data_IF_515188432703
#
_entry.id   IF_515188432703
#
_cell.length_a   1.000
_cell.length_b   1.000
_cell.length_c   1.000
_cell.angle_alpha   90.00
_cell.angle_beta   90.00
_cell.angle_gamma   90.00
#
_symmetry.space_group_name_H-M   'P 1'
#
loop_
_entity.id
_entity.type
_entity.pdbx_description
1 polymer ?
#
# COMPACT_ATOMS: atom_id res chain seq x y z
N UNK A 1 -3.53 -18.46 -22.40
CA UNK A 1 -3.03 -19.07 -20.73
C UNK A 1 -3.61 -18.45 -20.02
N UNK A 2 -4.64 -19.49 -19.49
CA UNK A 2 -5.90 -19.20 -18.00
C UNK A 2 -4.85 -18.59 -17.41
N UNK A 3 -5.10 -17.58 -16.72
CA UNK A 3 -4.17 -17.07 -15.21
C UNK A 3 -4.51 -17.62 -14.36
N UNK A 4 -3.46 -17.81 -13.22
CA UNK A 4 -3.38 -19.06 -12.21
C UNK A 4 -3.53 -18.16 -11.42
N UNK A 5 -5.26 -18.25 -10.62
CA UNK A 5 -5.03 -17.12 -9.93
C UNK A 5 -4.97 -18.06 -8.24
N UNK A 6 -4.39 -17.44 -7.61
CA UNK A 6 -3.79 -18.14 -5.89
C UNK A 6 -4.52 -17.35 -4.86
N UNK A 7 -4.76 -18.23 -3.39
CA UNK A 7 -5.31 -17.70 -2.22
C UNK A 7 -3.93 -17.30 -1.32
N UNK A 8 -3.87 -16.60 -0.78
CA UNK A 8 -2.80 -16.27 0.22
C UNK A 8 -3.46 -15.46 1.22
N UNK A 9 -3.42 -16.16 2.89
CA UNK A 9 -3.87 -15.68 3.70
C UNK A 9 -2.09 -15.09 4.75
N UNK A 10 -2.31 -15.09 5.75
CA UNK A 10 -1.45 -14.70 6.42
C UNK A 10 -0.66 -16.23 6.79
N UNK A 11 -1.48 -17.47 7.07
CA UNK A 11 -0.28 -18.81 7.58
C UNK A 11 0.03 -19.37 6.34
N UNK A 12 -0.47 -18.63 5.60
CA UNK A 12 0.68 -19.19 4.11
C UNK A 12 1.93 -19.21 4.09
N UNK A 13 2.75 -19.91 3.70
CA UNK A 13 3.69 -20.39 3.72
C UNK A 13 4.74 -19.39 3.64
N UNK A 14 4.60 -18.42 2.16
CA UNK A 14 5.29 -17.60 1.64
C UNK A 14 5.38 -15.98 2.61
N UNK A 15 4.17 -15.66 3.15
CA UNK A 15 4.12 -14.87 4.07
C UNK A 15 4.86 -14.39 5.56
N UNK A 16 5.09 -15.53 6.52
CA UNK A 16 6.21 -15.13 7.17
C UNK A 16 7.92 -14.72 6.90
N UNK A 17 8.67 -15.93 5.52
CA UNK A 17 9.92 -14.98 4.85
C UNK A 17 9.97 -13.70 4.81
N UNK A 18 9.44 -13.28 4.26
CA UNK A 18 8.66 -11.90 3.39
C UNK A 18 8.68 -10.94 4.71
N UNK A 19 7.98 -11.21 5.22
CA UNK A 19 7.07 -10.09 6.66
C UNK A 19 8.64 -10.00 7.71
N UNK A 20 9.44 -11.29 7.64
CA UNK A 20 10.65 -11.23 8.74
C UNK A 20 11.81 -10.65 8.63
N UNK A 21 11.75 -10.20 6.91
CA UNK A 21 12.94 -9.37 6.42
C UNK A 21 12.80 -7.75 6.45
N UNK A 22 11.30 -7.14 6.44
CA UNK A 22 10.83 -6.36 7.68
C UNK A 22 11.82 -5.80 8.90
N UNK A 23 11.76 -6.48 9.51
CA UNK A 23 11.78 -6.29 10.95
C UNK A 23 13.45 -6.43 11.14
N UNK A 24 13.88 -7.90 10.20
CA UNK A 24 15.72 -7.88 10.04
C UNK A 24 16.26 -6.61 9.61
N UNK A 25 15.69 -6.45 8.73
CA UNK A 25 16.45 -4.70 7.70
C UNK A 25 16.19 -3.73 7.93
N UNK A 26 15.40 -3.13 8.98
CA UNK A 26 14.77 -2.57 9.66
C UNK A 26 14.65 -0.86 8.07
N UNK A 27 14.34 -0.87 7.33
CA UNK A 27 13.99 -0.49 6.17
C UNK A 27 13.54 1.33 6.62
N UNK A 28 14.04 2.10 5.79
CA UNK A 28 14.12 3.83 5.81
C UNK A 28 12.84 3.57 5.12
N UNK A 29 11.75 3.97 5.08
CA UNK A 29 10.55 4.46 4.03
C UNK A 29 10.50 6.08 4.42
N UNK A 30 10.56 6.63 3.22
CA UNK A 30 9.65 7.99 2.96
C UNK A 30 8.49 8.22 2.65
N UNK A 31 7.70 8.68 2.94
CA UNK A 31 6.14 9.02 2.93
C UNK A 31 5.89 10.31 2.55
N UNK A 32 5.09 10.81 1.68
CA UNK A 32 4.35 12.06 1.12
C UNK A 32 2.82 11.38 1.21
N UNK A 33 1.96 12.13 2.66
CA UNK A 33 0.73 11.73 2.57
C UNK A 33 0.26 12.84 3.21
N UNK A 34 -1.36 12.66 3.38
CA UNK A 34 -1.80 13.73 4.35
C UNK A 34 -1.80 13.06 5.68
N UNK A 35 -1.89 14.96 6.31
CA UNK A 35 -1.42 15.43 7.70
C UNK A 35 -2.26 14.35 8.74
N UNK A 36 -3.67 13.91 8.06
CA UNK A 36 -4.87 12.95 9.10
C UNK A 36 -4.45 11.56 8.95
N UNK A 37 -3.40 11.12 7.90
CA UNK A 37 -3.40 9.88 7.92
C UNK A 37 -1.97 9.54 8.16
N UNK A 38 -1.25 10.31 8.28
CA UNK A 38 0.09 10.94 8.92
C UNK A 38 1.04 9.51 10.27
N UNK A 39 -0.14 10.32 11.20
CA UNK A 39 0.14 9.47 12.80
C UNK A 39 0.14 8.12 12.73
N UNK A 40 -1.10 7.66 11.71
CA UNK A 40 -1.71 6.31 11.82
C UNK A 40 -0.56 5.49 10.79
N UNK A 41 -0.04 6.08 9.90
CA UNK A 41 1.05 5.76 9.05
C UNK A 41 2.22 5.28 9.50
N UNK A 42 2.77 6.62 10.22
CA UNK A 42 4.35 6.12 10.48
C UNK A 42 4.25 5.18 12.51
N UNK A 43 3.09 4.82 12.78
CA UNK A 43 2.52 4.09 13.65
C UNK A 43 2.68 2.11 13.42
N UNK A 44 2.06 2.08 12.18
CA UNK A 44 1.94 1.24 11.23
C UNK A 44 3.64 0.79 10.91
N UNK A 45 4.16 1.57 10.24
CA UNK A 45 5.84 1.17 9.72
C UNK A 45 6.35 0.52 11.10
N UNK A 46 6.20 1.71 12.40
CA UNK A 46 7.37 1.68 13.50
C UNK A 46 6.78 0.13 14.11
N UNK A 47 5.33 0.21 13.90
CA UNK A 47 5.31 -1.62 14.95
C UNK A 47 5.37 -2.93 13.89
N UNK A 48 6.01 -2.84 12.92
CA UNK A 48 6.45 -3.96 11.87
C UNK A 48 8.13 -3.80 12.03
N UNK A 49 8.82 -2.58 12.64
CA UNK A 49 10.32 -2.43 12.81
C UNK A 49 10.68 -1.60 11.35
N UNK A 50 9.92 -0.83 10.34
CA UNK A 50 10.18 0.09 9.49
C UNK A 50 10.53 1.13 10.25
N UNK A 51 11.52 1.74 9.27
CA UNK A 51 12.12 3.53 9.92
C UNK A 51 10.60 4.94 9.39
N UNK A 52 10.05 5.27 8.95
CA UNK A 52 9.15 6.16 8.33
C UNK A 52 10.07 7.39 9.12
N UNK A 53 10.13 8.31 7.29
CA UNK A 53 10.33 9.42 7.41
C UNK A 53 8.63 10.64 6.43
N UNK A 54 8.42 10.98 7.09
CA UNK A 54 6.47 11.64 6.89
C UNK A 54 6.29 12.92 6.17
N UNK A 55 6.34 13.69 4.83
CA UNK A 55 6.25 14.99 4.84
C UNK A 55 7.42 15.83 3.80
N UNK A 56 7.10 16.75 3.38
CA UNK A 56 7.72 17.59 2.46
C UNK A 56 8.41 18.85 2.72
N UNK A 57 9.71 18.94 3.66
CA UNK A 57 10.84 19.77 4.35
C UNK A 57 11.04 20.16 3.52
N UNK A 58 11.93 21.34 3.42
CA UNK A 58 13.16 21.75 2.56
C UNK A 58 13.91 20.77 1.95
N UNK A 59 13.70 20.58 1.05
CA UNK A 59 14.98 19.51 0.43
C UNK A 59 14.67 17.59 0.96
N UNK A 60 13.75 17.41 1.53
CA UNK A 60 13.17 16.09 2.07
C UNK A 60 12.92 15.28 0.51
N UNK A 61 11.90 15.76 -0.32
CA UNK A 61 11.35 15.47 -1.64
C UNK A 61 12.56 15.17 -2.60
N UNK A 62 13.94 15.94 -2.89
CA UNK A 62 14.92 15.67 -3.71
C UNK A 62 15.92 14.47 -2.61
N UNK A 63 16.07 14.97 -1.35
CA UNK A 63 17.55 13.62 -0.80
C UNK A 63 16.66 12.58 -0.46
N UNK A 64 15.24 12.61 0.25
CA UNK A 64 14.80 11.06 0.96
C UNK A 64 14.61 10.48 -0.11
N UNK A 65 13.84 11.08 -1.03
CA UNK A 65 13.09 10.13 -2.17
C UNK A 65 14.59 9.39 -3.17
N UNK A 66 15.58 10.17 -3.43
CA UNK A 66 16.17 8.84 -3.90
C UNK A 66 17.54 8.64 -2.75
N UNK A 67 17.53 8.28 -1.66
CA UNK A 67 18.17 7.34 -0.26
C UNK A 67 17.17 6.66 0.40
N UNK A 68 16.20 6.61 0.36
CA UNK A 68 15.31 5.86 0.75
C UNK A 68 15.25 4.26 0.51
N UNK A 69 14.55 3.29 1.07
CA UNK A 69 14.74 1.54 0.80
C UNK A 69 13.99 1.96 0.06
N UNK A 70 12.84 2.07 0.38
CA UNK A 70 11.86 2.58 -0.63
C UNK A 70 10.68 3.69 -0.54
N UNK A 71 9.57 4.65 -1.19
CA UNK A 71 8.89 5.27 -1.86
C UNK A 71 7.31 5.09 -1.13
N UNK A 72 6.49 5.75 -0.93
CA UNK A 72 5.09 5.69 -0.44
C UNK A 72 4.82 7.56 -0.85
N UNK A 73 3.61 7.28 -2.37
CA UNK A 73 3.07 8.95 -2.86
C UNK A 73 1.94 8.21 -2.36
N UNK A 74 0.95 9.03 -1.20
CA UNK A 74 -0.40 8.82 -1.66
C UNK A 74 -0.86 10.69 -1.62
N UNK A 75 -1.54 10.39 -3.14
CA UNK A 75 -2.35 11.70 -3.50
C UNK A 75 -2.83 12.39 -2.73
N UNK A 76 -3.49 11.79 -1.63
CA UNK A 76 -3.99 12.91 -0.46
C UNK A 76 -3.46 13.72 0.23
N UNK A 77 -2.19 13.91 0.35
CA UNK A 77 -1.12 14.40 0.49
C UNK A 77 -0.68 15.63 -0.03
N UNK A 78 -1.80 15.52 -1.43
CA UNK A 78 -1.64 17.31 -1.93
C UNK A 78 -2.50 18.00 -0.88
N UNK A 79 -2.96 17.89 0.12
CA UNK A 79 -3.31 19.14 0.97
C UNK A 79 -2.18 19.35 1.87
N UNK A 80 -0.97 18.91 1.70
CA UNK A 80 0.35 19.23 2.62
C UNK A 80 1.33 19.46 2.05
N UNK A 81 1.05 19.05 0.69
CA UNK A 81 2.45 19.42 0.40
C UNK A 81 2.23 19.57 -1.79
N UNK A 82 3.10 19.93 -1.89
CA UNK A 82 2.74 20.27 -3.78
C UNK A 82 2.65 18.93 -4.01
N UNK A 83 2.27 19.57 -6.27
CA UNK A 83 2.59 18.45 -7.21
C UNK A 83 4.37 18.35 -7.29
N UNK A 84 5.00 19.26 -6.82
CA UNK A 84 6.26 19.71 -7.69
C UNK A 84 6.80 18.81 -6.39
N UNK A 85 6.30 18.78 -5.05
CA UNK A 85 7.60 18.17 -4.23
C UNK A 85 7.06 16.72 -4.69
N UNK A 86 6.20 16.37 -4.44
CA UNK A 86 5.73 14.64 -5.03
C UNK A 86 6.89 14.21 -6.20
N UNK A 87 6.69 15.27 -7.14
CA UNK A 87 7.00 14.83 -8.80
C UNK A 87 9.21 15.08 -8.36
N UNK A 88 9.05 15.27 -7.60
CA UNK A 88 10.67 15.59 -7.23
C UNK A 88 11.01 14.32 -6.67
N UNK A 89 10.42 14.01 -5.54
CA UNK A 89 10.61 12.78 -5.32
C UNK A 89 10.25 11.39 -5.84
N UNK A 90 9.78 11.68 -6.94
CA UNK A 90 9.41 10.33 -7.79
C UNK A 90 10.22 10.50 -8.77
N UNK A 91 10.54 11.75 -9.55
CA UNK A 91 12.16 12.16 -10.32
C UNK A 91 13.54 11.10 -9.33
N UNK A 92 13.92 11.67 -8.15
CA UNK A 92 14.54 11.51 -7.93
C UNK A 92 14.89 9.89 -7.29
N UNK A 93 13.61 9.12 -6.52
CA UNK A 93 13.58 7.77 -6.26
C UNK A 93 13.98 7.07 -7.74
N UNK A 94 13.59 7.52 -8.91
CA UNK A 94 13.67 6.47 -10.14
C UNK A 94 15.02 6.66 -10.66
N UNK A 95 15.83 8.04 -10.73
CA UNK A 95 17.20 8.31 -11.03
C UNK A 95 17.83 7.55 -9.73
N UNK A 96 17.64 6.62 -8.46
CA UNK A 96 18.57 6.34 -7.68
C UNK A 96 17.74 4.87 -7.75
N UNK A 97 16.85 4.26 -8.75
CA UNK A 97 16.16 3.15 -8.76
C UNK A 97 15.79 2.28 -7.29
N UNK A 98 15.27 3.70 -6.52
CA UNK A 98 14.30 3.09 -5.42
C UNK A 98 12.96 3.30 -5.64
N UNK A 99 12.35 2.06 -4.98
CA UNK A 99 10.79 1.06 -5.69
C UNK A 99 10.17 2.33 -5.02
N UNK A 100 8.96 2.65 -5.15
CA UNK A 100 7.83 3.29 -5.28
C UNK A 100 6.57 2.89 -5.32
N UNK A 101 5.59 3.39 -4.43
CA UNK A 101 4.15 2.88 -4.32
C UNK A 101 3.59 4.28 -4.10
N UNK A 102 2.43 3.80 -5.88
CA UNK A 102 1.34 5.32 -5.45
C UNK A 102 -0.51 4.94 -5.06
N UNK A 103 -0.68 5.42 -4.23
CA UNK A 103 -2.09 5.49 -3.64
C UNK A 103 -2.68 6.33 -4.39
N UNK A 104 -3.53 6.17 -5.24
CA UNK A 104 -4.16 7.38 -6.20
C UNK A 104 -5.62 7.24 -5.40
N UNK A 105 -5.30 7.93 -3.86
CA UNK A 105 -6.52 8.11 -2.90
C UNK A 105 -7.65 9.65 -3.38
N UNK A 106 -8.82 9.05 -3.82
CA UNK A 106 -10.13 10.07 -4.50
C UNK A 106 -10.02 9.92 -5.90
N UNK A 107 -9.29 9.37 -6.77
CA UNK A 107 -9.23 9.47 -7.96
C UNK A 107 -10.03 9.45 -8.97
N UNK A 108 -10.79 10.22 -9.52
CA UNK A 108 -11.91 9.90 -10.12
C UNK A 108 -13.08 10.45 -9.22
N UNK A 109 -12.78 11.21 -7.99
CA UNK A 109 -13.83 12.30 -7.56
C UNK A 109 -14.69 13.12 -8.33
N UNK A 110 -14.54 13.38 -9.95
CA UNK A 110 -14.43 14.93 -10.43
C UNK A 110 -13.75 15.87 -10.13
N UNK A 111 -12.44 15.78 -9.97
CA UNK A 111 -11.54 17.24 -9.74
C UNK A 111 -10.85 16.69 -10.82
N UNK A 112 -10.83 17.76 -11.67
CA UNK A 112 -9.87 16.89 -13.25
C UNK A 112 -8.84 17.62 -13.17
N UNK A 113 -7.87 18.57 -12.40
CA UNK A 113 -6.54 18.62 -12.14
C UNK A 113 -6.04 18.02 -11.45
N UNK A 114 -6.64 17.31 -10.35
CA UNK A 114 -6.31 16.45 -9.10
C UNK A 114 -6.03 15.32 -9.60
N UNK A 115 -6.81 14.45 -10.49
CA UNK A 115 -7.08 13.48 -11.60
C UNK A 115 -5.63 13.75 -12.50
N UNK A 116 -5.47 15.12 -12.81
CA UNK A 116 -4.40 15.18 -13.87
C UNK A 116 -3.06 14.56 -13.53
N UNK A 117 -3.13 15.41 -11.85
CA UNK A 117 -1.76 15.15 -11.29
C UNK A 117 -1.17 13.95 -11.27
N UNK A 118 -2.63 12.73 -10.17
CA UNK A 118 -2.38 11.31 -10.39
C UNK A 118 -2.07 10.46 -11.68
N UNK A 119 -3.01 11.02 -12.59
CA UNK A 119 -1.76 9.97 -14.06
C UNK A 119 -0.35 10.94 -14.41
N UNK A 120 0.04 12.03 -14.01
CA UNK A 120 1.29 12.45 -14.33
C UNK A 120 2.06 11.74 -13.31
N UNK A 121 1.64 11.25 -11.92
CA UNK A 121 2.38 10.74 -10.92
C UNK A 121 2.25 8.83 -11.60
N UNK A 122 1.34 8.52 -12.04
CA UNK A 122 1.42 7.02 -12.50
C UNK A 122 1.95 6.51 -13.81
N UNK A 123 1.95 8.00 -14.58
CA UNK A 123 3.00 7.96 -16.09
C UNK A 123 4.82 7.64 -15.28
N UNK A 124 5.32 8.09 -14.31
CA UNK A 124 6.62 8.25 -13.90
C UNK A 124 6.95 6.15 -12.89
N UNK A 125 6.03 5.54 -13.47
CA UNK A 125 6.51 4.10 -13.21
C UNK A 125 6.62 3.41 -12.07
N UNK A 126 5.19 3.58 -10.60
CA UNK A 126 4.97 3.31 -9.53
C UNK A 126 5.66 1.46 -9.48
N UNK A 127 6.31 0.83 -8.44
CA UNK A 127 6.40 -0.63 -8.84
C UNK A 127 4.78 -0.96 -8.52
N UNK A 128 4.18 -0.44 -7.34
CA UNK A 128 2.65 -0.68 -6.98
C UNK A 128 2.27 0.21 -7.03
N UNK A 129 1.07 0.01 -7.96
CA UNK A 129 -0.16 1.29 -7.40
C UNK A 129 -1.53 0.45 -6.65
N UNK A 130 -2.07 0.92 -5.61
CA UNK A 130 -2.94 0.42 -4.66
C UNK A 130 -3.64 1.64 -4.53
N UNK A 131 -5.25 0.58 -4.26
CA UNK A 131 -6.33 1.67 -4.43
C UNK A 131 -7.60 0.92 -4.01
N UNK A 132 -8.60 1.56 -3.85
CA UNK A 132 -10.05 0.60 -4.12
C UNK A 132 -10.41 0.27 -5.56
N UNK A 133 -11.84 -0.24 -5.43
CA UNK A 133 -12.15 -0.67 -7.08
C UNK A 133 -12.39 0.79 -7.85
N UNK A 134 -12.67 1.84 -6.97
CA UNK A 134 -13.63 2.74 -7.59
C UNK A 134 -11.99 3.79 -8.25
N UNK A 135 -11.14 3.46 -7.79
CA UNK A 135 -10.04 4.68 -7.63
C UNK A 135 -8.93 3.94 -8.55
N UNK A 136 -8.86 2.63 -8.96
CA UNK A 136 -8.14 1.59 -9.75
C UNK A 136 -9.05 2.00 -11.31
N UNK A 137 -10.57 1.74 -11.39
CA UNK A 137 -11.02 2.09 -12.50
C UNK A 137 -10.88 2.92 -12.94
N UNK A 138 -10.81 4.00 -12.41
CA UNK A 138 -10.68 5.44 -12.82
C UNK A 138 -9.40 5.90 -13.13
N UNK A 139 -7.96 5.18 -12.50
CA UNK A 139 -7.14 5.01 -13.15
C UNK A 139 -6.41 4.69 -14.61
N UNK A 140 -7.27 3.46 -14.74
CA UNK A 140 -7.47 2.65 -16.03
C UNK A 140 -8.50 2.94 -16.96
N UNK A 141 -8.85 4.47 -16.82
CA UNK A 141 -9.64 5.17 -18.46
C UNK A 141 -10.55 4.88 -17.95
N UNK A 142 -11.58 4.03 -17.20
CA UNK A 142 -13.26 3.77 -16.47
C UNK A 142 -13.41 5.41 -16.02
N UNK A 143 -14.88 4.94 -17.03
CA UNK A 143 -15.87 5.97 -16.41
C UNK A 143 -16.39 6.05 -14.59
N UNK A 144 -16.04 7.57 -14.32
CA UNK A 144 -15.79 7.76 -12.71
C UNK A 144 -17.26 7.57 -12.01
N UNK A 145 -17.38 6.40 -11.61
CA UNK A 145 -18.21 6.32 -10.39
C UNK A 145 -18.23 6.42 -9.25
N UNK A 146 -17.17 7.02 -8.65
CA UNK A 146 -16.96 8.06 -6.90
C UNK A 146 -17.74 8.79 -6.56
N UNK A 147 -18.40 8.78 -5.51
CA UNK A 147 -19.26 9.66 -4.75
C UNK A 147 -18.10 9.79 -3.30
N UNK A 148 -17.04 10.61 -3.60
CA UNK A 148 -16.13 11.02 -2.53
C UNK A 148 -15.11 9.76 -2.50
N UNK A 149 -14.90 9.45 -1.60
CA UNK A 149 -13.76 8.28 -1.18
C UNK A 149 -14.52 7.02 -0.91
N UNK A 150 -15.88 6.99 -0.73
CA UNK A 150 -16.63 5.93 -0.77
C UNK A 150 -16.69 5.11 -2.45
N UNK A 151 -16.68 3.75 -2.08
CA UNK A 151 -16.05 3.10 -3.51
C UNK A 151 -17.99 2.31 -3.74
N UNK A 152 -18.11 2.93 -5.05
CA UNK A 152 -19.52 2.40 -5.53
C UNK A 152 -18.98 1.07 -6.72
N UNK A 153 -18.30 1.10 -6.97
CA UNK A 153 -17.33 -0.04 -8.18
C UNK A 153 -17.39 -1.48 -7.72
N UNK A 154 -17.78 -1.81 -8.47
CA UNK A 154 -17.69 -3.59 -7.98
C UNK A 154 -16.38 -3.93 -8.07
N UNK A 155 -15.99 -4.94 -7.42
CA UNK A 155 -14.38 -5.50 -7.65
C UNK A 155 -14.33 -6.50 -8.93
N UNK A 156 -15.52 -7.45 -9.28
CA UNK A 156 -15.91 -7.64 -10.39
C UNK A 156 -15.20 -6.82 -11.80
N UNK A 157 -15.76 -5.74 -11.72
CA UNK A 157 -15.07 -4.40 -12.71
C UNK A 157 -13.84 -4.56 -12.53
N UNK A 158 -13.13 -3.90 -11.31
CA UNK A 158 -12.14 -3.53 -11.30
C UNK A 158 -11.21 -4.62 -11.08
N UNK A 159 -10.97 -6.00 -11.28
CA UNK A 159 -9.95 -6.18 -11.93
C UNK A 159 -9.82 -6.79 -12.93
N UNK A 160 -10.42 -7.06 -13.84
CA UNK A 160 -9.93 -6.67 -15.24
C UNK A 160 -9.56 -5.67 -16.02
N UNK A 161 -10.12 -4.65 -15.67
CA UNK A 161 -9.29 -3.34 -15.83
C UNK A 161 -7.67 -2.90 -14.84
N UNK A 162 -7.80 -3.24 -13.86
CA UNK A 162 -6.65 -3.39 -12.96
C UNK A 162 -5.63 -4.51 -13.76
N UNK A 163 -5.70 -5.47 -13.84
CA UNK A 163 -5.50 -6.68 -14.40
C UNK A 163 -4.78 -6.09 -15.95
N UNK A 164 -5.14 -5.43 -16.66
CA UNK A 164 -4.98 -4.50 -18.14
C UNK A 164 -3.94 -3.47 -18.02
N UNK A 165 -4.11 -2.61 -16.65
CA UNK A 165 -3.33 -1.62 -16.22
C UNK A 165 -1.72 -2.41 -15.97
N UNK A 166 -2.13 -3.74 -15.09
CA UNK A 166 -1.17 -4.22 -14.57
C UNK A 166 0.05 -4.70 -15.65
N UNK A 167 -0.48 -4.85 -16.44
CA UNK A 167 0.14 -5.95 -17.79
C UNK A 167 0.51 -4.77 -18.98
N UNK A 168 -0.09 -3.45 -19.08
CA UNK A 168 0.74 -2.65 -20.53
C UNK A 168 1.36 -1.50 -19.49
N UNK A 169 1.72 -1.42 -18.21
CA UNK A 169 2.04 -0.26 -17.57
C UNK A 169 3.61 -1.13 -16.72
N UNK A 170 3.44 -2.47 -16.69
CA UNK A 170 4.78 -3.77 -16.07
C UNK A 170 4.75 -3.27 -14.75
N UNK A 171 3.61 -3.02 -13.89
CA UNK A 171 3.69 -2.71 -12.49
C UNK A 171 2.51 -3.38 -11.82
N UNK A 172 2.75 -3.68 -10.64
CA UNK A 172 1.61 -4.38 -9.62
C UNK A 172 0.56 -3.22 -9.12
N UNK A 173 -0.70 -3.87 -9.05
CA UNK A 173 -1.88 -3.35 -8.93
C UNK A 173 -2.35 -4.25 -7.37
N UNK A 174 -2.83 -3.38 -6.76
CA UNK A 174 -3.43 -3.88 -5.49
C UNK A 174 -4.46 -3.21 -5.05
N UNK A 175 -5.69 -4.13 -5.38
CA UNK A 175 -7.60 -3.45 -5.71
C UNK A 175 -7.75 -4.25 -4.16
N UNK A 176 -7.79 -2.95 -3.35
CA UNK A 176 -8.27 -3.28 -1.82
C UNK A 176 -10.10 -3.07 -1.84
N UNK A 177 -10.50 -4.40 -0.86
CA UNK A 177 -11.58 -5.06 -1.24
C UNK A 177 -12.44 -5.48 0.44
N UNK A 178 -13.42 -6.39 0.26
CA UNK A 178 -13.56 -7.30 1.30
C UNK A 178 -12.66 -8.42 1.12
N UNK A 179 -11.96 -8.86 0.05
CA UNK A 179 -10.73 -9.65 -0.46
C UNK A 179 -10.21 -8.71 -1.28
N UNK A 180 -9.16 -8.35 -0.67
CA UNK A 180 -7.63 -7.94 -1.87
C UNK A 180 -7.12 -8.38 -2.73
N UNK A 181 -7.15 -7.71 -3.66
CA UNK A 181 -6.75 -8.62 -5.34
C UNK A 181 -5.42 -8.30 -5.94
N UNK A 182 -4.24 -8.74 -5.59
CA UNK A 182 -3.48 -8.34 -6.10
C UNK A 182 -2.91 -8.83 -7.59
N UNK A 183 -2.79 -7.96 -8.47
CA UNK A 183 -2.59 -8.04 -10.08
C UNK A 183 -1.12 -8.25 -10.42
N UNK A 184 -0.38 -8.84 -11.05
CA UNK A 184 0.51 -9.01 -11.59
C UNK A 184 0.82 -8.64 -13.03
N UNK A 185 2.10 -8.11 -13.55
CA UNK A 185 2.65 -7.40 -14.89
C UNK A 185 2.62 -8.67 -15.85
N UNK A 186 2.63 -9.77 -15.15
CA UNK A 186 2.30 -10.96 -16.00
C UNK A 186 1.15 -11.76 -16.59
N UNK A 187 0.17 -11.15 -16.25
CA UNK A 187 -1.03 -12.21 -15.72
C UNK A 187 -1.46 -12.68 -14.40
N UNK A 188 -0.27 -12.63 -13.43
CA UNK A 188 -0.79 -13.31 -12.60
C UNK A 188 -1.20 -12.47 -11.28
N UNK A 189 -2.54 -13.30 -10.34
CA UNK A 189 -3.35 -12.73 -9.62
C UNK A 189 -3.60 -13.38 -8.12
N UNK A 190 -3.33 -12.93 -7.48
CA UNK A 190 -3.39 -13.59 -5.41
C UNK A 190 -4.15 -12.62 -5.00
N UNK A 191 -5.41 -13.68 -4.16
CA UNK A 191 -6.40 -12.99 -3.70
C UNK A 191 -6.18 -12.96 -2.05
N UNK A 192 -6.52 -11.91 -1.83
CA UNK A 192 -6.02 -12.20 -0.32
C UNK A 192 -7.75 -11.79 1.03
N UNK A 193 -7.72 -12.72 1.59
CA UNK A 193 -8.95 -13.15 1.89
C UNK A 193 -8.63 -12.57 3.40
N UNK A 194 -9.69 -12.52 4.46
CA UNK A 194 -9.81 -11.84 5.79
C UNK A 194 -9.60 -10.24 5.52
N UNK A 195 -9.48 -9.52 6.99
CA UNK A 195 -9.99 -8.28 7.57
C UNK A 195 -11.16 -8.34 7.89
N UNK A 196 -11.43 -7.11 8.14
CA UNK A 196 -12.33 -6.09 9.35
C UNK A 196 -13.00 -5.31 8.87
N UNK A 197 -14.66 -5.24 8.59
CA UNK A 197 -15.35 -3.91 8.33
C UNK A 197 -14.61 -2.66 9.66
N UNK A 198 -14.22 -2.83 10.52
CA UNK A 198 -13.74 -1.46 11.29
C UNK A 198 -12.56 -1.03 10.43
N UNK A 199 -11.61 -1.11 9.89
CA UNK A 199 -11.05 -0.63 8.72
C UNK A 199 -11.31 0.78 8.21
N UNK A 200 -12.83 1.03 7.53
CA UNK A 200 -13.38 1.23 7.27
C UNK A 200 -13.45 2.61 7.94
N UNK A 201 -13.43 2.62 9.26
CA UNK A 201 -14.14 3.44 10.21
C UNK A 201 -12.84 4.08 11.04
N UNK A 202 -11.84 3.59 10.67
CA UNK A 202 -10.36 4.20 10.95
C UNK A 202 -9.66 5.25 9.85
N UNK A 203 -9.44 6.27 10.31
CA UNK A 203 -8.85 7.49 9.18
C UNK A 203 -7.87 7.08 8.90
N UNK A 204 -6.95 6.99 7.57
CA UNK A 204 -5.54 6.60 7.53
C UNK A 204 -5.59 5.18 7.60
N UNK A 205 -6.28 4.77 7.79
CA UNK A 205 -5.89 2.85 7.84
C UNK A 205 -5.99 1.98 6.13
N UNK A 206 -6.70 2.98 5.40
CA UNK A 206 -6.06 2.66 3.72
C UNK A 206 -4.91 2.91 3.38
N UNK A 207 -4.45 4.74 3.92
CA UNK A 207 -3.25 4.92 3.10
C UNK A 207 -1.99 4.43 4.34
N UNK A 208 -2.16 4.18 5.20
CA UNK A 208 -1.01 3.51 6.19
C UNK A 208 -0.63 2.37 5.39
N UNK A 209 -1.95 1.11 5.04
CA UNK A 209 -1.47 0.22 3.86
C UNK A 209 -0.04 0.39 3.15
N UNK A 210 -0.67 1.48 2.48
CA UNK A 210 0.42 1.86 1.53
C UNK A 210 2.13 2.00 1.70
N UNK A 211 2.14 2.73 2.67
CA UNK A 211 3.19 2.46 3.63
C UNK A 211 4.09 1.23 3.77
N UNK A 212 3.28 0.35 4.08
CA UNK A 212 3.83 -0.71 4.52
C UNK A 212 3.54 -1.44 3.10
N UNK A 213 3.47 -1.56 2.19
CA UNK A 213 3.36 -1.69 1.09
C UNK A 213 5.44 -1.10 0.83
N UNK A 214 5.33 -0.20 0.93
CA UNK A 214 6.64 0.42 0.42
C UNK A 214 8.09 -0.25 1.42
N UNK A 215 7.41 -0.39 2.67
CA UNK A 215 8.05 -1.17 3.63
C UNK A 215 8.92 -2.90 3.48
N UNK A 216 7.53 -3.77 2.71
CA UNK A 216 8.12 -4.85 2.47
C UNK A 216 9.26 -4.83 1.06
N UNK A 217 8.61 -3.65 -0.10
CA UNK A 217 9.76 -3.69 -1.25
C UNK A 217 10.72 -3.20 -1.51
N UNK A 218 10.82 -2.36 -0.24
CA UNK A 218 12.66 -1.97 0.52
C UNK A 218 13.28 -3.12 0.77
N UNK A 219 12.52 -4.47 0.92
CA UNK A 219 13.34 -5.22 1.52
C UNK A 219 13.98 -6.48 0.45
N UNK A 220 13.33 -6.37 -0.49
CA UNK A 220 13.32 -7.30 -2.18
C UNK A 220 14.91 -6.79 -2.82
N UNK A 221 15.71 -8.15 -3.00
CA UNK A 221 16.55 -7.79 -4.14
C UNK A 221 16.44 -8.09 -5.47
N UNK A 222 14.94 -9.00 -5.84
CA UNK A 222 14.70 -9.60 -6.74
C UNK A 222 13.10 -8.58 -7.08
N UNK A 223 12.50 -8.18 -8.13
CA UNK A 223 11.29 -7.90 -8.54
C UNK A 223 10.61 -8.88 -8.89
N UNK A 224 11.28 -9.92 -9.12
CA UNK A 224 10.45 -11.08 -9.40
C UNK A 224 9.18 -11.96 -7.96
N UNK A 225 9.86 -10.98 -6.34
CA UNK A 225 9.40 -11.59 -5.27
C UNK A 225 8.40 -10.50 -4.69
N UNK A 226 8.33 -9.40 -5.76
CA UNK A 226 7.35 -8.30 -5.46
C UNK A 226 6.13 -8.53 -5.60
N UNK A 227 5.30 -9.72 -6.34
CA UNK A 227 4.04 -9.46 -6.14
C UNK A 227 3.29 -10.33 -4.99
N UNK A 228 4.25 -11.43 -4.60
CA UNK A 228 3.84 -12.76 -3.13
C UNK A 228 4.25 -11.50 -1.92
N UNK A 229 5.37 -10.71 -2.04
CA UNK A 229 5.59 -9.94 -0.75
C UNK A 229 4.27 -8.99 -0.78
N UNK A 230 3.66 -8.19 -1.85
CA UNK A 230 2.62 -7.60 -1.56
C UNK A 230 1.33 -8.02 -1.00
N UNK A 231 1.24 -9.09 -1.73
CA UNK A 231 0.35 -10.08 -0.57
C UNK A 231 -0.07 -10.26 0.37
N UNK A 232 1.85 -10.91 0.91
CA UNK A 232 1.78 -11.23 2.05
C UNK A 232 1.73 -10.13 3.06
N UNK A 233 2.07 -8.89 2.76
CA UNK A 233 1.76 -7.53 3.09
C UNK A 233 0.32 -7.36 3.55
N UNK A 234 -0.49 -7.86 2.84
CA UNK A 234 -1.95 -7.26 2.76
C UNK A 234 -2.43 -8.45 3.60
N UNK A 235 -2.02 -9.68 3.39
CA UNK A 235 -2.09 -10.78 4.29
C UNK A 235 -2.28 -10.86 5.94
N UNK A 236 -0.89 -9.76 6.14
CA UNK A 236 -0.59 -9.58 7.54
C UNK A 236 -1.50 -8.37 7.93
N UNK A 237 -1.96 -7.34 6.92
CA UNK A 237 -2.91 -5.96 7.73
C UNK A 237 -4.42 -6.53 7.85
N UNK A 238 -4.41 -8.00 6.63
CA UNK A 238 -6.03 -8.16 6.96
C UNK A 238 -5.98 -9.00 8.73
N UNK A 239 -4.95 -9.67 8.69
CA UNK A 239 -5.03 -10.54 10.18
C UNK A 239 -4.60 -9.80 11.43
N UNK A 240 -4.17 -8.69 11.47
CA UNK A 240 -4.16 -7.88 12.27
C UNK A 240 -5.56 -7.18 12.93
N UNK A 241 -6.52 -7.14 11.67
CA UNK A 241 -6.96 -6.13 11.92
C UNK A 241 -8.57 -7.07 12.54
N UNK A 242 -8.47 -8.67 11.61
CA UNK A 242 -9.11 -9.81 12.63
C UNK A 242 -9.01 -9.76 14.05
N UNK A 243 -7.58 -9.69 14.44
CA UNK A 243 -7.41 -9.98 15.97
C UNK A 243 -7.76 -8.97 16.51
N UNK A 244 -7.47 -7.67 16.03
CA UNK A 244 -7.59 -6.13 16.88
C UNK A 244 -9.56 -6.19 17.11
N UNK A 245 -10.18 -6.56 15.95
CA UNK A 245 -11.51 -6.68 16.11
C UNK A 245 -12.44 -7.71 17.07
N UNK A 246 -11.61 -9.00 17.93
CA UNK A 246 -12.42 -9.78 18.32
C UNK A 246 -12.56 -8.81 20.07
N UNK A 247 -11.46 -7.91 20.22
CA UNK A 247 -11.73 -7.15 21.72
C UNK A 247 -11.85 -6.23 21.73
N UNK A 248 -12.41 -5.33 20.55
CA UNK A 248 -12.56 -4.06 20.05
C UNK A 248 -13.90 -3.66 20.59
N UNK A 249 -14.11 -2.27 21.90
CA UNK A 249 -15.56 -2.36 21.80
C UNK A 249 -15.73 -1.23 20.69
N UNK A 250 -15.34 -0.94 19.91
CA UNK A 250 -15.48 0.13 18.68
C UNK A 250 -14.32 0.43 18.03
N UNK A 251 -14.38 1.81 17.00
CA UNK A 251 -13.07 2.01 16.00
C UNK A 251 -11.45 2.69 16.81
N UNK A 252 -12.16 3.52 18.01
CA UNK A 252 -10.81 3.84 18.74
C UNK A 252 -9.92 2.90 19.27
N UNK A 253 -10.71 2.11 19.94
CA UNK A 253 -10.14 0.53 20.36
C UNK A 253 -9.48 -0.36 19.74
N UNK A 254 -10.43 -0.49 18.42
CA UNK A 254 -9.40 -1.28 17.22
C UNK A 254 -8.49 -0.62 16.54
N UNK A 255 -8.40 0.72 16.53
CA UNK A 255 -7.37 1.09 15.88
C UNK A 255 -6.01 0.76 16.58
N UNK A 256 -6.18 1.15 18.26
CA UNK A 256 -4.69 0.73 19.41
C UNK A 256 -4.56 -0.35 18.75
N UNK A 257 -5.65 -1.61 19.21
CA UNK A 257 -5.55 -3.10 19.33
C UNK A 257 -4.87 -3.68 17.47
N UNK A 258 -5.44 -2.91 16.33
CA UNK A 258 -4.89 -2.85 15.31
C UNK A 258 -3.36 -3.17 15.05
N UNK A 259 -2.71 -1.64 15.74
CA UNK A 259 -1.15 -1.46 15.35
C UNK A 259 -0.63 -2.18 17.13
N UNK A 260 -0.79 -2.43 17.62
CA UNK A 260 -0.46 -3.87 18.80
C UNK A 260 -0.29 -5.16 18.21
N UNK A 261 -1.56 -5.44 16.92
CA UNK A 261 -1.17 -6.80 16.80
C UNK A 261 -0.60 -6.97 15.35
N UNK A 262 -0.52 -5.79 14.74
CA UNK A 262 0.85 -5.66 14.22
C UNK A 262 2.23 -5.66 14.56
N UNK A 263 2.58 -5.43 15.48
CA UNK A 263 3.39 -5.57 16.09
C UNK A 263 3.89 -6.94 16.45
N UNK A 264 2.81 -7.63 17.64
CA UNK A 264 2.97 -8.93 17.62
C UNK A 264 2.92 -9.67 16.77
N UNK A 265 2.33 -9.73 15.68
CA UNK A 265 2.58 -10.82 14.35
C UNK A 265 3.71 -10.78 13.85
N UNK A 266 4.52 -9.56 13.79
CA UNK A 266 5.95 -9.60 13.72
C UNK A 266 6.58 -10.25 14.38
N UNK A 267 6.64 -10.05 15.68
CA UNK A 267 7.25 -10.27 16.79
C UNK A 267 7.17 -11.70 17.12
N UNK A 268 6.14 -12.36 16.85
CA UNK A 268 5.83 -14.30 17.09
C UNK A 268 7.17 -14.99 16.47
N UNK A 269 7.74 -14.38 15.87
CA UNK A 269 8.72 -15.32 14.75
C UNK A 269 9.75 -14.91 15.23
N UNK A 270 9.80 -14.57 16.63
CA UNK A 270 11.31 -14.28 16.92
C UNK A 270 11.60 -14.74 18.57
N UNK A 271 10.61 -14.66 18.77
CA UNK A 271 10.38 -15.58 19.90
C UNK A 271 10.77 -17.02 19.81
N UNK A 272 10.27 -17.76 19.20
CA UNK A 272 10.14 -19.42 19.04
C UNK A 272 12.02 -20.11 18.42
N UNK A 273 13.09 -19.39 18.33
CA UNK A 273 13.92 -19.44 18.30
C UNK A 273 14.81 -19.33 19.69
N UNK A 274 14.20 -18.64 20.47
CA UNK A 274 15.09 -19.20 21.70
C UNK A 274 14.46 -20.10 22.92
N UNK A 275 13.86 -21.57 22.78
CA UNK A 275 13.62 -22.62 23.87
C UNK A 275 14.12 -23.78 23.25
#
# INVERSE_FOLDING_TARGET
>A
MDAVTLSMDYDHPGCRPVLRRIRVQSPFIYGLTNYVAATLSANVLLAVGAAPAIGAAPGWPSGFGGQAGAMWVNAAGLINCTAHDMLTAVDAANAAHVPWVLDPVAMGAGVGEYDTIIRTLAARGPAVVRGNASEIMALAGGAATARGVETTASIAQAVPMGQELACSKKMIVAISGPEDHILGPDGQHIIVPGGHRLLTCVTGAGCALGGLVAAVLATLSMESDRLVAVAAVHALYARAAEIAARDASGPASFATGFVDALSRLQNADTLGTDA
#
